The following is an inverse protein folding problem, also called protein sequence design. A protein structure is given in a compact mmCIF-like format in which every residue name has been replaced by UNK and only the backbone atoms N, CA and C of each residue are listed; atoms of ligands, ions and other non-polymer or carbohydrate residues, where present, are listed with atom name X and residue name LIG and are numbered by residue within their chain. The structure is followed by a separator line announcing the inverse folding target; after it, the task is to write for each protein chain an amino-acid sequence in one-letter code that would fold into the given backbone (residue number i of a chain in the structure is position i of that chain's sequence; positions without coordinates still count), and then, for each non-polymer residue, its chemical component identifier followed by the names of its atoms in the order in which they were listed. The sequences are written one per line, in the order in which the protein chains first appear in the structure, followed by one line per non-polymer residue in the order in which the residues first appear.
data_IF_680722440269
#
_entry.id   IF_680722440269
#
_cell.length_a   1.000
_cell.length_b   1.000
_cell.length_c   1.000
_cell.angle_alpha   90.00
_cell.angle_beta   90.00
_cell.angle_gamma   90.00
#
_symmetry.space_group_name_H-M   'P 1'
#
loop_
_entity.id
_entity.type
_entity.pdbx_description
1 polymer ?
#
# COMPACT_ATOMS: atom_id res chain seq x y z
N UNK A 1 3.04 5.27 -3.65
CA UNK A 1 2.63 5.41 -5.37
C UNK A 1 3.68 4.51 -6.05
N UNK A 2 3.29 3.62 -7.04
CA UNK A 2 3.73 2.98 -7.71
C UNK A 2 4.57 3.62 -9.58
N UNK A 3 5.00 3.36 -10.12
CA UNK A 3 4.94 4.12 -11.52
C UNK A 3 5.91 2.79 -12.02
N UNK A 4 5.43 2.88 -12.95
CA UNK A 4 5.85 1.81 -14.23
C UNK A 4 5.93 2.08 -15.49
N UNK A 5 7.07 1.54 -16.16
CA UNK A 5 7.65 2.04 -17.56
C UNK A 5 8.16 0.43 -18.21
N UNK A 6 6.80 0.04 -19.12
CA UNK A 6 7.30 -0.94 -19.93
C UNK A 6 8.45 -1.01 -20.97
N UNK A 7 9.13 -1.43 -21.53
CA UNK A 7 10.25 -1.36 -22.71
C UNK A 7 10.53 -2.77 -23.29
N UNK A 8 10.88 -3.41 -24.64
CA UNK A 8 11.17 -3.87 -25.41
C UNK A 8 12.28 -5.29 -24.38
N UNK A 9 13.11 -4.55 -23.43
CA UNK A 9 14.38 -5.37 -22.39
C UNK A 9 13.39 -5.31 -21.58
N UNK A 10 12.48 -4.91 -20.80
CA UNK A 10 12.00 -5.65 -19.34
C UNK A 10 10.65 -4.66 -18.48
N UNK A 11 10.68 -4.25 -17.62
CA UNK A 11 9.80 -3.65 -17.25
C UNK A 11 11.03 -2.95 -15.76
N UNK A 12 10.55 -1.60 -16.01
CA UNK A 12 11.02 -0.82 -14.75
C UNK A 12 9.94 -0.20 -13.77
N UNK A 13 9.97 -0.41 -12.42
CA UNK A 13 9.05 0.40 -11.99
C UNK A 13 9.97 1.43 -10.40
N UNK A 14 9.19 2.05 -10.30
CA UNK A 14 9.65 3.16 -9.40
C UNK A 14 8.47 2.94 -7.99
N UNK A 15 9.17 2.93 -7.25
CA UNK A 15 8.24 2.63 -5.60
C UNK A 15 8.30 3.87 -4.51
N UNK A 16 7.62 4.88 -5.02
CA UNK A 16 7.57 5.92 -4.01
C UNK A 16 6.64 5.51 -3.02
N UNK A 17 7.49 5.09 -1.46
CA UNK A 17 6.93 5.50 0.25
C UNK A 17 6.54 6.94 0.41
N UNK A 18 5.67 7.52 1.08
CA UNK A 18 5.07 8.48 1.96
C UNK A 18 4.99 8.01 3.35
N UNK A 19 5.44 8.67 4.48
CA UNK A 19 5.42 8.21 6.03
C UNK A 19 5.34 9.24 6.38
N UNK A 20 3.97 10.19 7.29
CA UNK A 20 3.99 10.92 7.63
C UNK A 20 4.55 10.36 9.66
N UNK A 21 6.03 10.59 9.64
CA UNK A 21 6.15 10.30 10.73
C UNK A 21 6.29 11.61 12.62
N UNK A 22 6.03 12.92 11.83
CA UNK A 22 5.95 13.99 12.86
C UNK A 22 5.40 15.41 12.27
N UNK A 23 4.12 15.01 12.11
CA UNK A 23 3.21 15.91 11.80
C UNK A 23 2.29 16.87 12.44
N UNK A 24 3.22 17.63 13.36
CA UNK A 24 2.73 18.22 14.57
C UNK A 24 1.53 18.88 14.13
N UNK A 25 1.36 19.89 12.77
CA UNK A 25 -0.12 20.68 12.66
C UNK A 25 0.34 20.54 11.23
N UNK A 26 -0.88 20.28 10.93
CA UNK A 26 -1.16 19.98 9.31
C UNK A 26 -2.55 21.39 9.30
N UNK A 27 -1.70 22.26 7.89
CA UNK A 27 -2.47 23.22 7.22
C UNK A 27 -4.33 22.50 6.94
N UNK A 28 -5.18 23.01 7.43
CA UNK A 28 -6.83 22.22 7.06
C UNK A 28 -6.77 22.56 5.58
N UNK A 29 -6.73 23.41 5.22
CA UNK A 29 -7.17 24.10 4.04
C UNK A 29 -6.45 23.38 2.64
N UNK A 30 -5.01 22.47 3.18
CA UNK A 30 -4.18 21.59 2.20
C UNK A 30 -4.69 20.50 2.28
N UNK A 31 -4.50 19.81 3.48
CA UNK A 31 -4.97 18.48 3.59
C UNK A 31 -6.36 18.60 4.36
N UNK A 32 -6.87 18.23 2.99
CA UNK A 32 -8.57 17.92 3.42
C UNK A 32 -9.20 16.71 3.24
N UNK A 33 -8.25 15.72 3.63
CA UNK A 33 -8.29 14.35 3.66
C UNK A 33 -8.05 14.39 5.13
N UNK A 34 -8.96 12.77 5.10
CA UNK A 34 -8.30 12.09 6.32
C UNK A 34 -7.38 11.88 6.55
N UNK A 35 -6.38 12.07 7.80
CA UNK A 35 -4.87 12.23 7.70
C UNK A 35 -4.44 11.19 9.07
N UNK A 36 -3.27 10.21 9.56
CA UNK A 36 -2.89 9.98 10.21
C UNK A 36 -1.23 9.78 10.16
N UNK A 37 -0.67 9.77 11.28
CA UNK A 37 0.86 9.96 11.53
C UNK A 37 0.70 9.51 12.84
N UNK A 38 2.69 8.90 12.80
CA UNK A 38 2.63 7.91 13.54
C UNK A 38 3.87 9.25 14.56
N UNK A 39 3.29 10.73 15.15
CA UNK A 39 4.37 11.24 15.67
C UNK A 39 4.09 10.37 17.49
N UNK A 40 3.18 9.52 17.53
CA UNK A 40 2.96 9.13 18.68
C UNK A 40 3.97 8.10 19.24
N UNK A 41 4.52 7.24 17.85
CA UNK A 41 5.81 6.64 18.31
C UNK A 41 6.97 6.73 18.21
N UNK A 42 8.05 6.56 18.98
CA UNK A 42 9.74 7.28 18.47
C UNK A 42 10.15 6.67 17.72
N UNK A 43 10.31 6.81 16.21
CA UNK A 43 11.16 6.38 15.51
C UNK A 43 12.36 7.03 15.22
N UNK A 44 13.73 6.57 14.96
CA UNK A 44 14.76 6.49 14.39
C UNK A 44 14.75 6.38 12.72
N UNK A 45 14.77 7.41 12.53
CA UNK A 45 14.01 7.63 10.79
C UNK A 45 15.20 6.65 9.98
N UNK A 46 16.32 6.65 10.67
CA UNK A 46 17.20 6.55 9.31
C UNK A 46 16.84 4.61 9.50
N UNK A 47 17.05 4.13 10.82
CA UNK A 47 16.93 2.72 10.76
C UNK A 47 15.22 2.36 10.43
N UNK A 48 14.42 3.07 10.52
CA UNK A 48 13.13 3.27 9.61
C UNK A 48 13.34 2.53 7.90
N UNK A 49 13.87 3.50 7.52
CA UNK A 49 14.42 3.37 6.30
C UNK A 49 15.17 2.45 6.03
N UNK A 50 16.50 2.47 6.62
CA UNK A 50 17.20 0.96 6.27
C UNK A 50 15.89 -0.10 6.10
N UNK A 51 15.41 -0.36 7.51
CA UNK A 51 14.69 -1.84 7.55
C UNK A 51 13.56 -1.56 6.18
N UNK A 52 13.19 -0.56 6.59
CA UNK A 52 11.87 -0.64 5.18
C UNK A 52 12.35 -1.10 3.68
N UNK A 53 13.70 -0.66 3.75
CA UNK A 53 14.54 -0.76 2.06
C UNK A 53 14.94 -2.15 2.07
N UNK A 54 15.48 -2.74 3.40
CA UNK A 54 15.61 -4.18 2.92
C UNK A 54 14.52 -4.73 3.13
N UNK A 55 13.55 -5.03 3.51
CA UNK A 55 12.04 -6.06 3.56
C UNK A 55 11.30 -5.72 2.27
N UNK A 56 11.70 -4.53 1.52
CA UNK A 56 11.10 -4.05 0.21
C UNK A 56 12.29 -5.03 -0.85
N UNK A 57 13.06 -4.34 -0.59
CA UNK A 57 13.98 -5.38 -1.38
C UNK A 57 13.64 -7.27 -1.19
N UNK A 58 13.94 -7.62 -0.48
CA UNK A 58 13.80 -8.95 0.43
C UNK A 58 12.86 -9.51 -0.52
N UNK A 59 11.65 -8.83 -0.25
CA UNK A 59 10.33 -9.20 -1.04
C UNK A 59 9.92 -8.98 -2.56
N UNK A 60 10.72 -8.20 -3.19
CA UNK A 60 10.88 -7.86 -4.55
C UNK A 60 11.51 -9.24 -5.21
N UNK A 61 12.83 -9.54 -4.60
CA UNK A 61 13.74 -10.74 -4.82
C UNK A 61 12.73 -11.93 -4.87
N UNK A 62 11.94 -12.16 -3.66
CA UNK A 62 11.25 -13.81 -3.59
C UNK A 62 9.47 -13.53 -4.04
N UNK A 63 9.36 -12.55 -4.41
CA UNK A 63 7.86 -12.29 -5.19
C UNK A 63 7.71 -13.10 -6.64
N UNK A 64 9.10 -13.07 -7.32
CA UNK A 64 9.21 -13.94 -8.62
C UNK A 64 8.54 -15.38 -8.74
N UNK A 65 9.41 -16.04 -7.29
CA UNK A 65 9.69 -17.08 -6.86
C UNK A 65 8.32 -18.12 -5.90
N UNK A 66 7.42 -16.95 -5.80
CA UNK A 66 6.40 -17.47 -4.82
C UNK A 66 4.72 -16.84 -5.12
N UNK A 67 4.89 -15.87 -6.13
CA UNK A 67 4.46 -14.53 -6.32
C UNK A 67 2.90 -14.95 -5.32
N UNK A 68 1.66 -13.74 -5.53
CA UNK A 68 1.24 -13.33 -4.16
C UNK A 68 0.43 -14.67 -3.50
N UNK A 69 0.08 -15.33 -3.94
CA UNK A 69 -0.10 -16.30 -2.87
C UNK A 69 0.10 -16.34 -1.86
N UNK A 70 1.36 -16.68 -1.39
CA UNK A 70 2.68 -16.91 -0.81
C UNK A 70 1.72 -15.97 0.51
N UNK A 71 1.54 -14.56 0.42
CA UNK A 71 1.19 -13.48 0.94
C UNK A 71 -0.05 -13.14 1.01
N UNK A 72 -1.01 -13.68 0.43
CA UNK A 72 -2.26 -13.57 0.69
C UNK A 72 -3.09 -13.56 1.94
N UNK A 73 -2.71 -14.41 2.87
CA UNK A 73 -2.83 -14.37 4.49
C UNK A 73 -2.59 -13.06 5.11
N UNK A 74 -1.05 -13.01 5.38
CA UNK A 74 -0.82 -11.94 5.95
C UNK A 74 -1.50 -10.53 5.39
N UNK A 75 -1.99 -10.24 4.26
CA UNK A 75 -2.72 -9.14 3.44
C UNK A 75 -3.86 -8.91 4.39
N UNK A 76 -4.81 -10.28 4.10
CA UNK A 76 -5.70 -10.34 4.75
C UNK A 76 -6.29 -9.96 6.33
N UNK A 77 -4.63 -9.92 6.64
CA UNK A 77 -4.55 -9.47 8.44
C UNK A 77 -5.08 -8.06 8.75
N UNK A 78 -4.08 -7.41 7.39
CA UNK A 78 -4.17 -5.99 7.53
C UNK A 78 -4.90 -5.35 6.49
N UNK A 79 -6.06 -6.07 6.26
CA UNK A 79 -6.93 -5.57 5.67
C UNK A 79 -8.13 -5.23 6.12
N UNK A 80 -8.20 -3.61 6.87
CA UNK A 80 -8.91 -2.68 7.32
C UNK A 80 -10.49 -2.71 6.50
N UNK A 81 -10.75 -3.15 5.48
CA UNK A 81 -11.88 -3.10 4.72
C UNK A 81 -12.27 -4.54 4.48
N UNK A 82 -11.73 -5.14 4.69
CA UNK A 82 -12.49 -6.89 5.04
C UNK A 82 -13.77 -6.54 5.53
N UNK A 83 -14.78 -7.43 4.74
CA UNK A 83 -16.26 -7.34 4.83
C UNK A 83 -16.63 -6.04 5.47
N UNK A 84 -16.42 -5.35 4.84
CA UNK A 84 -17.21 -4.27 4.91
C UNK A 84 -18.20 -3.59 3.57
N UNK A 85 -18.93 -2.88 3.84
CA UNK A 85 -19.17 -1.61 2.22
C UNK A 85 -18.19 -0.70 2.35
N UNK A 86 -18.07 -0.59 0.94
CA UNK A 86 -16.79 0.23 0.35
C UNK A 86 -17.76 0.75 -1.14
N UNK A 87 -17.23 1.97 -1.19
CA UNK A 87 -17.38 2.69 -2.33
C UNK A 87 -16.12 2.39 -3.64
N UNK A 88 -16.46 1.94 -4.69
CA UNK A 88 -15.50 2.12 -5.49
C UNK A 88 -15.71 3.07 -6.88
N UNK A 89 -14.79 4.11 -6.70
CA UNK A 89 -14.63 4.97 -7.65
C UNK A 89 -13.62 4.51 -8.31
N UNK A 90 -14.43 4.57 -10.00
CA UNK A 90 -13.51 4.78 -11.38
C UNK A 90 -14.15 5.84 -11.87
N UNK A 91 -13.09 5.94 -13.72
CA UNK A 91 -13.85 7.29 -14.08
C UNK A 91 -15.24 7.28 -14.75
N UNK A 92 -15.35 6.19 -14.98
CA UNK A 92 -16.82 6.13 -15.47
C UNK A 92 -18.17 5.82 -14.26
N UNK A 93 -17.83 5.94 -13.32
CA UNK A 93 -19.10 5.86 -11.65
C UNK A 93 -18.54 5.37 -10.69
N UNK A 94 -19.37 5.41 -10.05
CA UNK A 94 -19.35 5.12 -8.23
C UNK A 94 -20.26 3.99 -7.92
N UNK A 95 -19.39 2.91 -7.19
CA UNK A 95 -20.26 1.42 -7.39
C UNK A 95 -20.12 1.38 -5.76
N UNK A 96 -21.59 1.34 -4.79
CA UNK A 96 -21.40 0.49 -3.94
C UNK A 96 -21.33 -0.92 -3.78
N UNK A 97 -20.33 -1.31 -2.91
CA UNK A 97 -19.90 -2.60 -2.84
C UNK A 97 -19.48 -3.39 -1.66
N UNK A 98 -19.94 -4.59 -1.41
CA UNK A 98 -19.05 -5.35 -0.07
C UNK A 98 -17.95 -5.98 -0.96
N UNK A 99 -16.93 -5.74 0.33
CA UNK A 99 -15.18 -5.96 0.36
C UNK A 99 -15.68 -7.75 0.64
N UNK A 100 -15.25 -8.89 -0.49
CA UNK A 100 -14.84 -10.25 -0.20
C UNK A 100 -13.25 -10.17 0.39
N UNK A 101 -12.96 -11.17 0.73
CA UNK A 101 -11.69 -11.28 0.73
C UNK A 101 -10.51 -11.37 -0.36
N UNK A 102 -9.73 -11.67 -0.35
CA UNK A 102 -8.66 -11.47 -1.84
C UNK A 102 -8.63 -12.74 -1.99
N UNK A 103 -8.80 -12.86 -3.63
CA UNK A 103 -8.03 -14.37 -4.48
C UNK A 103 -6.40 -14.49 -4.48
N UNK A 104 -6.12 -15.65 -4.30
CA UNK A 104 -5.01 -15.99 -4.54
C UNK A 104 -4.44 -15.27 -5.90
N UNK A 105 -4.94 -14.49 -6.45
CA UNK A 105 -4.62 -13.81 -8.09
C UNK A 105 -4.65 -12.10 -7.37
N UNK A 106 -4.75 -11.60 -6.19
CA UNK A 106 -5.07 -10.49 -5.57
C UNK A 106 -5.83 -9.57 -6.14
N UNK A 107 -7.05 -10.53 -6.51
CA UNK A 107 -8.56 -9.99 -7.18
C UNK A 107 -9.76 -10.41 -5.77
N UNK A 108 -10.49 -9.15 -6.13
CA UNK A 108 -11.40 -9.10 -4.74
C UNK A 108 -12.64 -8.36 -5.23
N UNK A 109 -13.90 -8.71 -5.11
CA UNK A 109 -15.11 -8.55 -5.68
C UNK A 109 -15.43 -9.82 -6.43
#
# INVERSE_FOLDING_TARGET
MLETQANRNGLDVVIGIGLNLGMAKVDENIVTQAWADLSQYHFNRNELVCRLAYELQKNLKIYPLVGFAHYAERWQSFDLFRHKAVKLITEAEEITAFRKALTSRANSF
#
